data_IF_717096621419
#
_entry.id   IF_717096621419
#
_cell.length_a   1.000
_cell.length_b   1.000
_cell.length_c   1.000
_cell.angle_alpha   90.00
_cell.angle_beta   90.00
_cell.angle_gamma   90.00
#
_symmetry.space_group_name_H-M   'P 1'
#
loop_
_entity.id
_entity.type
_entity.pdbx_description
1 polymer ?
#
# COMPACT_ATOMS: atom_id res chain seq x y z
N UNK A 1 20.77 67.51 -1.63
CA UNK A 1 22.03 67.28 -1.12
C UNK A 1 21.61 66.59 0.46
N UNK A 2 21.01 65.00 -0.39
CA UNK A 2 21.33 64.21 0.45
C UNK A 2 22.70 63.53 1.49
N UNK A 3 22.91 63.25 2.41
CA UNK A 3 24.08 62.98 2.93
C UNK A 3 24.30 61.17 2.55
N UNK A 4 24.59 61.24 1.16
CA UNK A 4 25.68 59.61 1.10
C UNK A 4 26.13 58.87 2.86
N UNK A 5 25.12 57.98 2.82
CA UNK A 5 25.70 57.33 4.00
C UNK A 5 27.38 57.04 4.10
N UNK A 6 27.86 57.26 5.08
CA UNK A 6 29.05 56.45 5.71
C UNK A 6 29.00 54.91 5.83
N UNK A 7 29.52 54.64 5.03
CA UNK A 7 29.92 52.71 5.19
C UNK A 7 30.25 52.70 6.48
N UNK A 8 29.44 52.46 7.15
CA UNK A 8 30.33 51.89 8.81
C UNK A 8 30.24 49.93 8.49
N UNK A 9 31.81 49.91 8.51
CA UNK A 9 32.02 48.68 8.25
C UNK A 9 32.27 47.87 9.55
N UNK A 10 30.99 47.63 9.80
CA UNK A 10 31.13 46.38 10.75
C UNK A 10 30.77 45.35 10.35
N UNK A 11 31.89 44.67 10.38
CA UNK A 11 32.40 43.32 9.75
C UNK A 11 32.12 42.53 10.74
N UNK A 12 30.52 42.22 10.17
CA UNK A 12 30.03 41.38 11.00
C UNK A 12 30.66 39.87 10.26
N UNK A 13 30.83 38.80 10.95
CA UNK A 13 31.85 37.50 10.22
C UNK A 13 30.41 37.07 9.39
N UNK A 14 30.06 36.97 8.10
CA UNK A 14 29.60 36.33 7.15
C UNK A 14 30.46 34.54 6.67
N UNK A 15 30.11 33.55 6.85
CA UNK A 15 30.47 32.85 6.10
C UNK A 15 31.31 32.59 5.08
N UNK A 16 32.31 31.98 4.82
CA UNK A 16 32.89 31.76 3.57
C UNK A 16 32.28 30.26 2.88
N UNK A 17 31.28 29.61 3.75
CA UNK A 17 31.25 28.74 2.61
C UNK A 17 29.56 28.63 2.27
N UNK A 18 29.90 28.43 0.86
CA UNK A 18 28.03 28.88 0.38
C UNK A 18 26.69 28.25 0.65
N UNK A 19 27.19 26.74 1.01
CA UNK A 19 26.09 26.30 1.65
C UNK A 19 25.56 26.96 3.26
N UNK A 20 26.31 27.33 3.98
CA UNK A 20 26.33 28.31 5.17
C UNK A 20 25.37 29.61 4.73
N UNK A 21 25.64 30.20 3.68
CA UNK A 21 25.10 31.17 2.79
C UNK A 21 23.74 31.24 2.34
N UNK A 22 23.53 29.90 1.74
CA UNK A 22 22.03 29.70 1.52
C UNK A 22 21.62 29.49 2.84
N UNK A 23 21.73 28.64 3.62
CA UNK A 23 21.02 28.19 5.07
C UNK A 23 20.62 29.78 5.70
N UNK A 24 21.30 30.83 5.60
CA UNK A 24 21.12 31.98 6.21
C UNK A 24 20.54 32.81 5.55
N UNK A 25 20.40 32.74 4.25
CA UNK A 25 19.38 33.45 3.12
C UNK A 25 18.02 32.70 3.11
N UNK A 26 17.98 31.68 3.46
CA UNK A 26 16.64 30.39 3.67
C UNK A 26 15.96 30.94 5.13
N UNK A 27 17.01 31.10 6.13
CA UNK A 27 16.22 31.14 7.41
C UNK A 27 16.03 33.11 7.56
N UNK A 28 16.49 33.60 6.84
CA UNK A 28 15.94 35.07 7.05
C UNK A 28 14.67 35.13 5.89
N UNK A 29 14.37 34.03 5.27
CA UNK A 29 12.90 33.85 4.24
C UNK A 29 13.15 34.42 2.73
N UNK A 30 14.26 34.68 2.70
CA UNK A 30 15.15 35.06 1.27
C UNK A 30 15.04 34.08 -0.17
N UNK A 31 15.16 34.65 -1.01
CA UNK A 31 15.39 33.64 -2.54
C UNK A 31 16.79 33.32 -1.98
N UNK A 32 17.07 32.11 -1.95
CA UNK A 32 18.40 31.22 -2.16
C UNK A 32 18.89 31.37 -3.44
N UNK A 33 18.16 31.56 -4.40
CA UNK A 33 18.83 32.05 -6.02
C UNK A 33 18.13 33.08 -6.63
N UNK A 34 18.92 33.82 -7.29
CA UNK A 34 18.80 34.93 -8.12
C UNK A 34 19.05 34.47 -9.52
N UNK A 35 18.59 34.67 -10.69
CA UNK A 35 18.84 34.60 -11.68
C UNK A 35 19.80 35.04 -12.53
N UNK A 36 20.76 34.52 -12.54
CA UNK A 36 22.25 35.79 -12.79
C UNK A 36 22.91 36.02 -12.07
N UNK A 37 23.09 35.89 -10.65
CA UNK A 37 23.53 35.61 -9.46
C UNK A 37 24.90 35.04 -8.88
N UNK A 38 25.69 34.75 -9.28
CA UNK A 38 26.91 34.28 -8.54
C UNK A 38 27.15 34.16 -7.28
N UNK A 39 28.10 33.22 -6.43
CA UNK A 39 28.41 32.50 -5.43
C UNK A 39 28.70 34.13 -4.46
N UNK A 40 29.47 34.90 -5.04
CA UNK A 40 30.26 36.40 -4.30
C UNK A 40 28.81 37.54 -3.67
N UNK A 41 28.13 37.40 -5.08
CA UNK A 41 27.06 37.99 -5.09
C UNK A 41 25.87 37.87 -4.24
N UNK A 42 25.83 36.25 -3.74
CA UNK A 42 25.18 36.10 -2.93
C UNK A 42 25.52 36.44 -1.57
N UNK A 43 26.66 36.57 -1.55
CA UNK A 43 27.24 36.39 -0.13
C UNK A 43 27.36 38.04 0.26
N UNK A 44 27.03 38.78 -0.63
CA UNK A 44 26.98 40.19 -0.82
C UNK A 44 25.68 41.11 -0.25
N UNK A 45 24.77 40.05 -1.17
CA UNK A 45 23.55 40.03 -0.72
C UNK A 45 22.88 39.96 0.61
N UNK A 46 23.86 38.77 1.55
CA UNK A 46 23.24 38.33 2.53
C UNK A 46 23.89 39.32 3.72
N UNK A 47 25.30 39.80 3.26
CA UNK A 47 26.01 40.81 3.93
C UNK A 47 24.98 42.33 4.02
N UNK A 48 24.40 42.59 2.73
CA UNK A 48 23.89 43.91 2.79
C UNK A 48 22.34 43.87 3.50
N UNK A 49 21.50 42.59 3.76
CA UNK A 49 20.42 42.03 4.70
C UNK A 49 20.95 42.22 5.88
N UNK A 50 22.22 41.75 6.40
CA UNK A 50 22.89 41.39 8.10
C UNK A 50 23.17 42.81 8.25
N UNK A 51 23.35 43.46 7.80
CA UNK A 51 23.51 44.59 8.12
C UNK A 51 22.15 46.36 8.53
N UNK A 52 21.48 45.40 7.34
CA UNK A 52 20.05 46.18 7.74
C UNK A 52 18.78 45.74 8.43
N UNK A 53 19.43 44.74 9.20
CA UNK A 53 18.44 43.71 9.89
C UNK A 53 18.94 44.02 11.47
N UNK A 54 19.71 44.95 12.46
CA UNK A 54 20.13 45.29 13.46
C UNK A 54 19.00 45.13 14.50
N UNK A 55 17.69 44.50 14.59
CA UNK A 55 16.74 44.46 15.41
C UNK A 55 16.59 42.92 15.13
N UNK A 56 16.83 42.40 16.43
CA UNK A 56 16.11 40.82 16.99
C UNK A 56 15.48 39.87 16.56
N UNK A 57 16.33 38.83 15.88
CA UNK A 57 15.82 37.61 15.50
C UNK A 57 16.32 37.11 17.10
N UNK A 58 14.97 36.69 17.55
CA UNK A 58 14.76 35.52 18.90
C UNK A 58 15.57 34.38 18.21
N UNK A 59 15.98 33.99 18.79
CA UNK A 59 16.10 32.47 18.46
C UNK A 59 15.44 32.04 19.55
N UNK A 60 14.23 31.14 18.61
CA UNK A 60 13.60 29.95 19.07
C UNK A 60 13.99 28.79 18.60
N UNK A 61 15.02 28.32 19.12
CA UNK A 61 14.93 26.91 19.63
C UNK A 61 13.68 26.10 19.80
N UNK A 62 13.36 25.95 19.08
CA UNK A 62 12.56 24.50 18.81
C UNK A 62 12.54 23.34 19.41
N UNK A 63 13.28 22.62 20.23
CA UNK A 63 13.39 21.62 20.87
C UNK A 63 11.73 21.15 20.79
N UNK A 64 11.36 20.92 19.55
CA UNK A 64 9.96 19.72 19.41
C UNK A 64 10.18 18.66 19.89
N UNK A 65 10.79 18.53 21.25
CA UNK A 65 10.18 17.09 21.60
C UNK A 65 8.88 16.74 21.26
N UNK A 66 8.75 15.58 20.29
CA UNK A 66 7.82 14.93 20.03
C UNK A 66 6.87 14.68 21.35
N UNK A 67 6.09 14.93 21.84
CA UNK A 67 5.69 14.81 22.83
C UNK A 67 4.24 13.79 22.62
N UNK A 68 3.92 12.38 22.26
CA UNK A 68 3.38 11.29 22.55
C UNK A 68 2.18 11.56 22.90
N UNK A 69 0.93 12.37 22.58
CA UNK A 69 -0.60 12.77 22.86
C UNK A 69 -1.28 11.73 23.08
N UNK A 70 -2.34 11.13 23.67
CA UNK A 70 -2.85 10.55 23.56
C UNK A 70 -4.37 10.80 24.02
N UNK A 71 -5.65 10.13 23.18
CA UNK A 71 -6.71 11.01 23.32
C UNK A 71 -7.67 9.24 24.42
N UNK A 72 -8.35 10.07 24.66
CA UNK A 72 -9.47 8.45 25.41
C UNK A 72 -10.19 7.87 24.53
N UNK A 73 -10.22 6.87 24.03
CA UNK A 73 -10.86 6.76 22.92
C UNK A 73 -12.10 5.67 23.72
N UNK A 74 -13.57 6.03 22.67
CA UNK A 74 -14.77 5.28 23.16
C UNK A 74 -14.66 4.06 23.81
N UNK A 75 -16.07 3.55 24.51
CA UNK A 75 -15.61 2.10 25.16
C UNK A 75 -16.07 1.01 23.89
N UNK A 76 -16.75 1.59 22.64
CA UNK A 76 -17.00 1.07 21.51
C UNK A 76 -15.68 0.15 20.91
N UNK A 77 -14.43 1.20 20.96
CA UNK A 77 -13.15 0.57 20.10
C UNK A 77 -12.36 -0.34 21.17
N UNK A 78 -12.58 -0.13 22.51
CA UNK A 78 -12.27 -0.63 23.66
C UNK A 78 -12.92 -2.57 23.60
N UNK A 79 -14.22 -2.24 23.23
CA UNK A 79 -15.17 -3.96 23.44
C UNK A 79 -14.32 -4.31 21.47
N UNK A 80 -13.99 -3.38 21.02
CA UNK A 80 -13.32 -3.81 19.28
C UNK A 80 -11.78 -4.03 19.16
N UNK A 81 -11.34 -3.59 20.09
CA UNK A 81 -9.93 -4.49 20.34
C UNK A 81 -9.50 -5.46 21.39
N UNK A 82 -10.54 -5.86 22.11
CA UNK A 82 -10.69 -7.24 22.88
C UNK A 82 -11.23 -8.18 22.17
N UNK A 83 -11.76 -8.18 21.30
CA UNK A 83 -12.45 -8.89 19.69
C UNK A 83 -11.22 -9.06 18.99
N UNK A 84 -10.46 -8.14 18.89
CA UNK A 84 -9.57 -8.36 17.61
C UNK A 84 -8.75 -9.04 18.55
N UNK A 85 -8.07 -8.70 19.63
CA UNK A 85 -7.04 -9.42 20.77
C UNK A 85 -7.36 -10.90 20.45
N UNK A 86 -8.60 -11.33 21.34
CA UNK A 86 -9.17 -12.70 21.38
C UNK A 86 -9.24 -13.68 20.07
N UNK A 87 -9.24 -12.86 18.81
CA UNK A 87 -9.59 -13.62 17.51
C UNK A 87 -7.92 -13.62 16.82
N UNK A 88 -7.10 -12.83 17.40
CA UNK A 88 -5.85 -12.86 16.66
C UNK A 88 -5.27 -13.53 17.59
N UNK A 89 -5.22 -13.77 18.66
CA UNK A 89 -4.44 -14.48 19.81
C UNK A 89 -4.76 -16.06 19.34
N UNK A 90 -6.08 -16.26 18.69
CA UNK A 90 -6.82 -17.89 18.54
C UNK A 90 -5.97 -18.12 17.16
N UNK A 91 -5.82 -16.96 16.27
CA UNK A 91 -5.25 -17.23 15.09
C UNK A 91 -3.60 -17.13 14.82
N UNK A 92 -3.38 -16.17 15.62
CA UNK A 92 -1.88 -16.31 16.06
C UNK A 92 -1.73 -17.87 16.21
N UNK A 93 -2.07 -18.39 17.29
CA UNK A 93 -1.62 -20.14 17.88
C UNK A 93 -2.11 -20.84 17.07
N UNK A 94 -2.69 -20.88 16.37
CA UNK A 94 -3.22 -22.19 15.50
C UNK A 94 -2.06 -21.87 14.17
N UNK A 95 -1.49 -20.77 13.41
CA UNK A 95 -0.66 -20.71 12.75
C UNK A 95 0.62 -21.13 13.50
N UNK A 96 0.90 -21.03 14.34
CA UNK A 96 1.95 -21.08 15.17
C UNK A 96 2.36 -23.31 15.01
N UNK A 97 0.94 -23.36 15.71
CA UNK A 97 0.76 -24.95 15.83
C UNK A 97 1.15 -25.26 14.36
N UNK A 98 0.34 -25.15 13.53
CA UNK A 98 0.66 -25.62 11.98
C UNK A 98 1.67 -25.10 11.31
N UNK A 99 2.64 -24.04 11.83
CA UNK A 99 3.84 -24.25 11.71
C UNK A 99 4.91 -25.09 12.13
N UNK A 100 4.41 -25.37 13.64
CA UNK A 100 5.40 -26.41 14.39
C UNK A 100 5.32 -27.73 13.73
N UNK A 101 3.93 -28.45 13.37
CA UNK A 101 3.52 -29.32 12.31
C UNK A 101 4.43 -29.58 11.21
N UNK A 102 4.48 -28.52 9.92
CA UNK A 102 4.62 -28.31 8.93
C UNK A 102 6.48 -28.98 9.37
N UNK A 103 6.82 -28.16 10.18
CA UNK A 103 8.50 -28.38 10.68
C UNK A 103 8.69 -29.89 11.35
N UNK A 104 7.99 -30.08 11.93
CA UNK A 104 7.86 -31.82 12.30
C UNK A 104 7.65 -33.09 11.39
N UNK A 105 6.67 -33.18 10.61
CA UNK A 105 6.19 -33.63 9.39
C UNK A 105 6.90 -33.69 8.10
N UNK A 106 8.07 -32.58 7.96
CA UNK A 106 9.08 -32.33 6.93
C UNK A 106 10.61 -32.39 7.18
N UNK A 107 10.93 -33.70 7.99
CA UNK A 107 12.68 -33.44 8.29
C UNK A 107 12.86 -33.50 7.27
N UNK A 108 12.82 -34.01 5.79
CA UNK A 108 13.96 -34.26 4.70
C UNK A 108 13.15 -33.07 4.05
N UNK A 109 14.34 -32.11 3.63
CA UNK A 109 14.43 -30.86 3.12
C UNK A 109 14.62 -31.13 1.40
N UNK A 110 14.52 -32.15 0.93
CA UNK A 110 14.44 -32.86 -0.49
C UNK A 110 12.98 -32.92 -1.10
N UNK A 111 12.48 -33.09 0.15
CA UNK A 111 10.65 -33.02 -0.36
C UNK A 111 10.44 -31.68 -0.89
N UNK A 112 10.61 -30.82 0.11
CA UNK A 112 10.72 -29.38 -0.22
C UNK A 112 11.26 -29.07 -1.42
N UNK A 113 12.29 -29.08 -1.53
CA UNK A 113 12.65 -29.07 -2.99
C UNK A 113 12.29 -29.35 -4.22
N UNK A 114 11.75 -30.50 -4.40
CA UNK A 114 11.22 -31.32 -5.32
C UNK A 114 9.96 -30.62 -5.44
N UNK A 115 8.75 -30.22 -4.41
CA UNK A 115 7.58 -29.66 -4.10
C UNK A 115 7.75 -28.30 -4.83
N UNK A 116 8.82 -27.37 -4.65
CA UNK A 116 9.01 -26.24 -4.99
C UNK A 116 9.66 -25.86 -6.54
N UNK A 117 10.13 -26.85 -6.70
CA UNK A 117 10.74 -27.10 -8.23
C UNK A 117 9.62 -27.22 -8.81
N UNK A 118 8.59 -28.06 -8.60
CA UNK A 118 7.43 -28.45 -9.31
C UNK A 118 6.27 -27.45 -9.28
N UNK A 119 6.03 -26.21 -8.51
CA UNK A 119 5.45 -25.11 -8.60
C UNK A 119 6.88 -24.27 -9.37
N UNK A 120 7.39 -24.01 -9.40
CA UNK A 120 8.30 -22.88 -10.33
C UNK A 120 8.46 -23.35 -11.76
N UNK A 121 8.26 -24.70 -11.74
CA UNK A 121 7.89 -25.15 -13.46
C UNK A 121 6.57 -25.04 -13.93
N UNK A 122 5.56 -24.92 -12.98
CA UNK A 122 4.48 -24.80 -13.18
C UNK A 122 4.18 -23.31 -13.86
N UNK A 123 4.85 -22.30 -12.63
CA UNK A 123 5.05 -20.81 -12.39
C UNK A 123 5.53 -20.39 -14.21
N UNK A 124 7.11 -20.99 -14.53
CA UNK A 124 7.40 -21.12 -15.35
C UNK A 124 6.72 -20.86 -16.67
N UNK A 125 5.48 -21.71 -16.65
CA UNK A 125 4.68 -21.75 -18.22
C UNK A 125 3.51 -20.99 -17.89
N UNK A 126 3.02 -20.34 -16.67
CA UNK A 126 1.77 -19.08 -17.34
C UNK A 126 2.40 -18.18 -18.53
N UNK A 127 1.15 -17.99 -19.29
CA UNK A 127 1.07 -17.28 -20.73
C UNK A 127 -0.05 -16.71 -20.47
N UNK A 128 -0.36 -15.65 -21.13
CA UNK A 128 -1.23 -14.80 -21.31
C UNK A 128 -2.32 -16.04 -21.94
N UNK A 129 -3.19 -16.13 -21.57
CA UNK A 129 -4.87 -16.92 -21.86
C UNK A 129 -5.44 -16.03 -22.32
N UNK A 130 -6.35 -15.02 -21.77
CA UNK A 130 -7.45 -14.02 -22.15
C UNK A 130 -7.05 -12.30 -21.66
N UNK A 131 -7.22 -11.85 -22.65
CA UNK A 131 -7.41 -10.01 -22.95
C UNK A 131 -8.65 -9.70 -22.94
N UNK A 132 -9.59 -8.77 -22.12
CA UNK A 132 -11.15 -8.60 -21.96
C UNK A 132 -10.70 -7.30 -21.96
N UNK A 133 -11.72 -6.44 -22.98
CA UNK A 133 -11.76 -4.95 -22.86
C UNK A 133 -12.93 -4.76 -22.36
N UNK A 134 -13.19 -4.12 -21.20
CA UNK A 134 -14.84 -4.14 -20.66
C UNK A 134 -15.44 -2.78 -21.40
N UNK A 135 -16.54 -3.15 -22.20
CA UNK A 135 -17.31 -2.10 -22.87
C UNK A 135 -17.83 -1.38 -21.56
N UNK A 136 -18.13 0.14 -22.84
CA UNK A 136 -18.39 0.98 -21.73
C UNK A 136 -17.31 2.25 -20.82
N UNK A 137 -16.18 1.24 -19.92
CA UNK A 137 -15.20 1.47 -19.58
C UNK A 137 -14.06 2.70 -20.52
N UNK A 138 -14.45 4.14 -20.17
CA UNK A 138 -13.64 5.02 -20.84
C UNK A 138 -12.15 5.68 -20.07
N UNK A 139 -12.15 4.89 -19.09
CA UNK A 139 -10.85 5.50 -18.73
C UNK A 139 -9.73 3.96 -18.19
N UNK A 140 -8.62 4.30 -17.37
CA UNK A 140 -7.66 2.84 -16.78
C UNK A 140 -8.91 1.95 -15.91
N UNK A 141 -8.53 1.10 -15.52
CA UNK A 141 -8.73 -0.33 -14.74
C UNK A 141 -7.78 0.25 -13.18
N UNK A 142 -7.97 1.04 -12.20
CA UNK A 142 -7.05 1.31 -11.25
C UNK A 142 -7.24 -0.16 -10.22
N UNK A 143 -7.74 -0.88 -9.61
CA UNK A 143 -7.77 -1.97 -9.26
C UNK A 143 -8.01 -3.49 -9.94
N UNK A 144 -7.83 -4.50 -9.53
CA UNK A 144 -8.60 -6.11 -9.59
C UNK A 144 -8.10 -6.53 -8.34
N UNK A 145 -9.42 -7.71 -8.48
CA UNK A 145 -9.15 -8.17 -7.20
C UNK A 145 -10.04 -9.72 -7.25
N UNK A 146 -9.28 -10.60 -7.13
CA UNK A 146 -10.24 -12.18 -7.32
C UNK A 146 -11.14 -11.92 -5.61
N UNK A 147 -12.23 -12.62 -5.85
CA UNK A 147 -12.94 -13.43 -4.71
C UNK A 147 -12.11 -14.07 -4.39
N UNK A 148 -12.17 -14.43 -2.68
CA UNK A 148 -11.68 -15.71 -2.46
C UNK A 148 -11.98 -17.10 -2.96
N UNK A 149 -13.37 -17.48 -3.24
CA UNK A 149 -13.75 -18.52 -4.09
C UNK A 149 -12.79 -18.62 -5.20
N UNK A 150 -12.44 -17.32 -5.74
CA UNK A 150 -11.57 -17.18 -6.90
C UNK A 150 -12.54 -17.54 -8.71
N UNK A 151 -13.95 -17.45 -8.06
CA UNK A 151 -14.76 -17.46 -9.08
C UNK A 151 -14.98 -16.15 -10.11
N UNK A 152 -15.01 -15.18 -9.28
CA UNK A 152 -14.93 -13.58 -9.47
C UNK A 152 -13.78 -12.92 -9.31
N UNK A 153 -13.85 -11.75 -10.53
CA UNK A 153 -12.99 -10.67 -10.50
C UNK A 153 -13.63 -9.50 -10.16
N UNK A 154 -13.43 -8.69 -9.67
CA UNK A 154 -14.04 -7.19 -9.32
C UNK A 154 -12.83 -6.14 -10.22
N UNK A 155 -13.51 -5.53 -10.61
CA UNK A 155 -12.56 -4.45 -11.76
C UNK A 155 -13.04 -2.70 -11.18
N UNK A 156 -12.20 -2.32 -10.56
CA UNK A 156 -12.33 -0.66 -10.52
C UNK A 156 -12.18 -0.12 -11.49
N UNK A 157 -12.71 1.18 -11.95
CA UNK A 157 -12.15 1.95 -13.04
C UNK A 157 -11.96 3.42 -12.79
N UNK A 158 -11.23 4.35 -13.12
CA UNK A 158 -10.68 5.61 -12.87
C UNK A 158 -12.40 6.36 -13.55
N UNK A 159 -13.17 5.88 -14.32
CA UNK A 159 -14.83 6.56 -13.90
C UNK A 159 -16.01 6.35 -13.19
N UNK A 160 -15.07 5.74 -12.39
CA UNK A 160 -15.85 5.56 -11.20
C UNK A 160 -16.68 4.35 -10.94
N UNK A 161 -16.94 3.74 -11.86
CA UNK A 161 -17.69 2.36 -12.34
C UNK A 161 -16.47 1.13 -11.97
N UNK A 162 -17.64 0.11 -10.99
CA UNK A 162 -17.07 -1.29 -10.64
C UNK A 162 -17.73 -2.38 -11.70
N UNK A 163 -17.19 -3.24 -12.22
CA UNK A 163 -17.34 -4.04 -13.01
C UNK A 163 -16.78 -5.42 -12.49
N UNK A 164 -17.60 -6.70 -12.13
CA UNK A 164 -17.54 -7.82 -11.60
C UNK A 164 -17.27 -8.70 -12.86
N UNK A 165 -16.22 -9.62 -13.02
CA UNK A 165 -15.95 -10.21 -14.26
C UNK A 165 -16.56 -11.97 -13.86
N UNK A 166 -16.68 -12.79 -14.14
CA UNK A 166 -16.41 -14.53 -14.31
C UNK A 166 -15.10 -14.45 -14.35
N UNK A 167 -14.47 -15.59 -13.83
CA UNK A 167 -12.90 -15.56 -13.69
C UNK A 167 -12.45 -16.78 -14.50
N UNK A 168 -13.56 -17.55 -15.17
CA UNK A 168 -13.39 -18.37 -16.25
C UNK A 168 -13.20 -17.59 -17.94
N UNK A 169 -14.20 -17.14 -17.75
CA UNK A 169 -14.72 -16.50 -19.30
C UNK A 169 -14.11 -15.05 -19.38
N UNK A 170 -13.82 -14.25 -18.42
CA UNK A 170 -13.55 -13.18 -18.65
C UNK A 170 -14.95 -12.10 -18.73
N UNK A 171 -16.06 -12.81 -19.04
CA UNK A 171 -16.93 -12.05 -19.29
C UNK A 171 -17.76 -10.78 -18.19
N UNK A 172 -18.06 -10.30 -18.46
CA UNK A 172 -18.96 -9.36 -17.33
C UNK A 172 -20.16 -9.56 -16.79
N UNK A 173 -20.33 -9.81 -15.23
CA UNK A 173 -21.18 -10.76 -14.34
C UNK A 173 -21.98 -9.74 -14.25
N UNK A 174 -21.57 -8.39 -13.95
CA UNK A 174 -22.44 -6.90 -12.96
C UNK A 174 -21.87 -5.81 -13.24
N UNK A 175 -22.56 -4.85 -13.61
CA UNK A 175 -22.06 -3.37 -14.06
C UNK A 175 -22.34 -2.55 -12.75
N UNK A 176 -21.81 -2.28 -11.42
CA UNK A 176 -22.35 -1.42 -11.02
C UNK A 176 -22.14 -0.15 -11.15
N UNK A 177 -22.79 0.17 -11.79
CA UNK A 177 -22.88 1.50 -12.57
C UNK A 177 -23.47 3.35 -11.80
N UNK A 178 -23.36 2.91 -10.62
CA UNK A 178 -23.54 3.95 -9.33
C UNK A 178 -22.66 3.85 -8.88
N UNK A 179 -21.17 3.67 -9.03
CA UNK A 179 -19.99 3.09 -7.93
C UNK A 179 -19.22 4.15 -6.87
N UNK A 180 -18.78 5.07 -7.72
CA UNK A 180 -18.09 6.42 -7.17
C UNK A 180 -18.40 7.39 -8.53
N UNK A 181 -18.42 9.14 -8.22
CA UNK A 181 -18.59 10.19 -8.95
C UNK A 181 -17.52 9.99 -9.54
N UNK A 182 -15.99 10.25 -8.93
CA UNK A 182 -14.84 10.33 -9.38
C UNK A 182 -13.98 8.79 -8.99
N UNK A 183 -12.69 8.44 -9.27
CA UNK A 183 -11.52 7.38 -9.61
C UNK A 183 -12.23 6.73 -8.23
N UNK A 184 -11.95 5.19 -8.86
CA UNK A 184 -11.93 3.58 -7.99
C UNK A 184 -11.23 3.96 -7.37
N UNK A 185 -10.40 4.29 -6.38
CA UNK A 185 -9.28 3.59 -5.42
C UNK A 185 -8.62 1.75 -5.67
N UNK A 186 -9.20 1.49 -4.60
CA UNK A 186 -8.77 -0.01 -4.25
C UNK A 186 -10.41 -1.19 -4.33
N UNK A 187 -10.40 -2.13 -4.43
CA UNK A 187 -10.95 -2.79 -3.82
C UNK A 187 -10.68 -3.86 -3.22
N UNK A 188 -11.72 -4.43 -2.42
CA UNK A 188 -11.19 -5.46 -1.72
C UNK A 188 -12.27 -6.63 -1.09
N UNK A 189 -12.69 -7.82 -0.95
CA UNK A 189 -13.07 -9.20 -1.11
C UNK A 189 -13.32 -9.26 0.64
N UNK A 190 -14.32 -9.60 1.02
CA UNK A 190 -14.58 -9.87 2.37
C UNK A 190 -13.99 -11.20 3.01
N UNK A 191 -13.54 -11.45 3.61
CA UNK A 191 -12.56 -12.73 4.31
C UNK A 191 -13.54 -14.35 4.60
N UNK A 192 -14.67 -13.92 4.05
CA UNK A 192 -15.59 -15.12 4.58
C UNK A 192 -16.15 -15.58 3.56
N UNK A 193 -16.55 -16.93 3.32
CA UNK A 193 -16.88 -17.90 2.14
C UNK A 193 -18.86 -17.90 1.89
N UNK A 194 -19.36 -17.28 2.78
CA UNK A 194 -20.67 -17.80 2.58
C UNK A 194 -21.24 -16.32 1.57
N UNK A 195 -20.64 -15.35 1.97
CA UNK A 195 -21.09 -13.99 1.36
C UNK A 195 -20.46 -13.42 0.28
N UNK A 196 -20.49 -13.15 -1.16
CA UNK A 196 -19.93 -12.42 -1.85
C UNK A 196 -20.17 -10.61 -1.76
N UNK A 197 -19.26 -10.22 -0.64
CA UNK A 197 -19.25 -8.68 -0.18
C UNK A 197 -17.95 -8.08 -0.58
N UNK A 198 -18.06 -7.21 -1.59
CA UNK A 198 -16.58 -6.17 -1.74
C UNK A 198 -17.25 -5.00 -0.83
N UNK A 199 -16.00 -4.17 -0.90
CA UNK A 199 -15.71 -3.17 -0.23
C UNK A 199 -14.83 -2.90 -1.64
N UNK A 200 -14.98 -1.20 -1.68
CA UNK A 200 -14.96 0.15 -2.48
C UNK A 200 -14.87 1.33 -2.13
N UNK A 201 -13.62 1.80 -2.52
CA UNK A 201 -13.30 3.52 -2.13
C UNK A 201 -12.91 4.04 -3.35
N UNK A 202 -14.01 5.04 -3.38
CA UNK A 202 -13.51 6.03 -4.56
C UNK A 202 -12.35 7.53 -3.93
N UNK A 203 -12.42 8.42 -5.20
CA UNK A 203 -11.40 9.23 -4.98
C UNK A 203 -12.72 10.38 -4.04
N UNK A 204 -13.69 10.50 -4.45
CA UNK A 204 -15.10 11.26 -3.49
C UNK A 204 -14.95 11.23 -1.91
N UNK A 205 -13.93 10.55 -1.21
CA UNK A 205 -14.01 10.24 -0.09
C UNK A 205 -14.83 9.21 0.67
N UNK A 206 -15.73 8.68 0.10
CA UNK A 206 -16.90 7.48 0.36
C UNK A 206 -16.41 6.23 -0.20
N UNK A 207 -16.88 5.46 0.97
CA UNK A 207 -16.26 3.97 0.78
C UNK A 207 -17.77 3.34 0.93
N UNK A 208 -18.08 2.16 -0.23
CA UNK A 208 -19.20 1.69 -0.81
C UNK A 208 -19.17 -0.23 -0.18
N UNK A 209 -20.20 -0.28 0.28
CA UNK A 209 -20.09 -1.99 0.43
C UNK A 209 -21.14 -2.68 -0.64
N UNK A 210 -20.97 -3.61 -1.35
CA UNK A 210 -21.54 -4.16 -2.65
C UNK A 210 -21.89 -5.55 -1.99
N UNK A 211 -22.80 -6.09 -1.86
CA UNK A 211 -23.72 -7.46 -1.98
C UNK A 211 -23.49 -8.33 -3.86
N UNK A 212 -22.94 -9.09 -3.75
CA UNK A 212 -22.91 -9.43 -4.99
C UNK A 212 -23.74 -10.85 -5.09
N UNK A 213 -24.65 -11.04 -5.62
CA UNK A 213 -25.58 -12.14 -5.62
C UNK A 213 -25.74 -12.59 -7.07
N UNK A 214 -25.26 -13.61 -7.82
CA UNK A 214 -24.97 -14.29 -9.16
C UNK A 214 -26.59 -13.77 -9.88
N UNK A 215 -27.53 -14.23 -9.15
CA UNK A 215 -29.06 -13.93 -9.26
C UNK A 215 -29.65 -12.70 -9.48
N UNK A 216 -29.06 -11.56 -8.92
CA UNK A 216 -30.00 -10.44 -9.08
C UNK A 216 -28.58 -9.25 -9.21
N UNK A 217 -28.64 -8.76 -9.85
CA UNK A 217 -27.17 -7.91 -10.44
C UNK A 217 -28.03 -6.01 -9.25
N UNK A 218 -27.34 -6.62 -8.40
CA UNK A 218 -27.53 -5.57 -7.11
C UNK A 218 -26.71 -4.38 -7.80
N UNK A 219 -27.61 -3.01 -7.99
CA UNK A 219 -27.09 -1.77 -8.78
C UNK A 219 -26.63 -1.27 -7.83
N UNK A 220 -27.04 -1.24 -6.36
CA UNK A 220 -27.57 -0.63 -5.25
C UNK A 220 -26.62 -1.07 -4.51
N UNK A 221 -25.77 -0.26 -3.71
CA UNK A 221 -24.42 -0.81 -2.63
C UNK A 221 -25.14 -0.50 -1.19
N UNK A 222 -25.40 -2.10 -0.84
CA UNK A 222 -25.89 -2.94 0.22
C UNK A 222 -25.44 -1.47 1.72
N UNK A 223 -24.31 -0.71 1.83
CA UNK A 223 -24.12 0.60 2.44
C UNK A 223 -23.28 1.27 2.09
N UNK A 224 -23.45 2.44 2.13
CA UNK A 224 -22.33 3.43 2.00
C UNK A 224 -22.07 4.49 2.99
N UNK A 225 -20.80 4.22 3.31
CA UNK A 225 -20.05 5.15 3.96
C UNK A 225 -19.65 6.84 3.95
N UNK A 226 -20.89 7.81 3.63
CA UNK A 226 -20.59 9.07 2.92
C UNK A 226 -19.71 10.04 3.56
N UNK A 227 -18.21 10.75 3.09
CA UNK A 227 -17.69 11.69 3.57
C UNK A 227 -17.13 10.71 4.71
N UNK A 228 -16.14 9.44 4.12
CA UNK A 228 -15.71 9.05 5.59
C UNK A 228 -14.03 9.83 5.57
N UNK A 229 -13.47 10.15 4.68
CA UNK A 229 -12.22 11.28 4.57
C UNK A 229 -12.39 12.55 3.70
N UNK A 230 -11.89 13.15 3.83
CA UNK A 230 -12.00 14.47 3.06
C UNK A 230 -11.50 14.18 1.58
N UNK A 231 -10.08 13.71 1.99
CA UNK A 231 -9.18 13.25 0.50
C UNK A 231 -9.46 12.11 0.15
N UNK A 232 -9.25 12.20 -1.04
CA UNK A 232 -9.33 10.98 -1.78
C UNK A 232 -8.93 9.83 -0.84
N UNK A 233 -9.86 8.74 -1.04
CA UNK A 233 -9.33 7.08 -0.85
C UNK A 233 -8.43 6.36 -1.45
N UNK A 234 -7.16 5.70 -1.09
CA UNK A 234 -6.24 5.20 -2.01
C UNK A 234 -6.28 3.44 -1.80
N UNK A 235 -6.64 2.46 -0.32
CA UNK A 235 -6.70 1.59 0.26
C UNK A 235 -8.16 1.35 0.55
N UNK A 236 -8.83 0.34 0.56
CA UNK A 236 -9.49 -0.17 1.43
C UNK A 236 -9.82 -1.47 1.53
N UNK A 237 -10.06 -2.15 2.90
CA UNK A 237 -9.44 -3.11 3.25
C UNK A 237 -10.47 -3.96 4.25
N UNK A 238 -10.71 -5.11 3.85
CA UNK A 238 -11.48 -5.94 4.89
C UNK A 238 -10.54 -6.29 6.23
N UNK A 239 -10.73 -6.43 7.39
CA UNK A 239 -10.21 -6.85 8.74
C UNK A 239 -10.67 -8.36 8.39
N UNK A 240 -9.75 -9.25 8.70
CA UNK A 240 -9.83 -11.11 9.32
C UNK A 240 -11.42 -10.92 10.28
N UNK A 241 -11.62 -10.10 11.07
CA UNK A 241 -12.91 -10.32 11.51
C UNK A 241 -13.94 -9.49 10.91
N UNK A 242 -15.04 -10.67 10.74
CA UNK A 242 -16.42 -10.51 9.37
C UNK A 242 -17.04 -8.79 9.91
N UNK A 243 -16.48 -7.92 10.37
CA UNK A 243 -17.33 -6.64 10.63
C UNK A 243 -16.44 -5.38 10.52
N UNK A 244 -15.37 -5.40 10.18
CA UNK A 244 -14.22 -4.46 10.45
C UNK A 244 -13.94 -3.70 8.86
N UNK A 245 -13.91 -2.70 8.57
CA UNK A 245 -12.96 -2.20 7.28
C UNK A 245 -11.74 -1.65 7.80
N UNK A 246 -10.71 -1.20 7.34
CA UNK A 246 -10.09 -0.47 6.92
C UNK A 246 -9.34 0.95 5.97
N UNK A 247 -9.72 1.92 5.83
CA UNK A 247 -9.35 2.57 4.51
C UNK A 247 -8.66 3.23 5.34
N UNK A 248 -7.23 3.80 4.15
CA UNK A 248 -6.50 4.89 4.15
C UNK A 248 -6.35 6.05 3.21
N UNK A 249 -6.58 6.89 3.24
CA UNK A 249 -6.62 8.60 2.13
C UNK A 249 -5.24 9.25 2.33
N UNK A 250 -5.81 10.52 1.27
CA UNK A 250 -4.46 10.94 0.93
C UNK A 250 -4.68 12.08 2.54
N UNK A 251 -5.51 12.35 3.06
CA UNK A 251 -5.16 12.96 4.43
C UNK A 251 -4.54 12.96 5.12
N UNK A 252 -3.42 12.01 4.99
CA UNK A 252 -2.40 11.67 6.03
C UNK A 252 -2.69 10.61 7.38
N UNK A 253 -4.35 10.07 7.25
CA UNK A 253 -4.99 9.60 8.19
C UNK A 253 -5.00 8.07 7.39
N UNK A 254 -5.27 6.93 8.56
CA UNK A 254 -6.03 5.78 8.04
C UNK A 254 -7.27 5.85 9.70
N UNK A 255 -7.89 5.32 8.79
CA UNK A 255 -9.51 4.97 9.68
C UNK A 255 -9.74 3.22 9.53
N UNK A 256 -10.11 2.98 10.95
CA UNK A 256 -11.15 1.71 11.17
C UNK A 256 -12.55 2.20 11.34
N UNK A 257 -12.98 1.09 10.98
CA UNK A 257 -14.66 1.17 10.78
C UNK A 257 -15.73 0.04 11.11
N UNK A 258 -16.46 0.20 11.87
CA UNK A 258 -17.09 -1.07 12.13
C UNK A 258 -18.30 -0.91 11.24
N UNK A 259 -18.49 -2.32 10.37
CA UNK A 259 -19.32 -2.14 8.86
C UNK A 259 -20.87 -2.17 9.47
N UNK A 260 -21.27 -2.70 10.46
CA UNK A 260 -22.38 -3.04 11.08
C UNK A 260 -23.03 -1.61 11.76
N UNK A 261 -22.60 -1.03 12.13
CA UNK A 261 -22.49 0.24 12.58
C UNK A 261 -22.77 1.46 11.56
N UNK A 262 -22.06 1.51 10.87
CA UNK A 262 -21.12 2.01 9.94
C UNK A 262 -20.68 3.54 10.78
N UNK A 263 -20.03 3.20 11.62
CA UNK A 263 -19.25 4.35 12.40
C UNK A 263 -17.51 4.04 12.53
N UNK A 264 -17.20 5.39 12.80
CA UNK A 264 -15.86 5.15 12.41
C UNK A 264 -15.46 5.41 13.79
N UNK A 265 -14.42 4.11 14.32
CA UNK A 265 -13.54 3.75 15.72
C UNK A 265 -12.50 4.54 16.01
N UNK A 266 -11.46 4.24 15.03
CA UNK A 266 -9.86 4.72 15.59
C UNK A 266 -9.56 5.66 14.35
N UNK A 267 -9.19 6.81 14.25
CA UNK A 267 -8.63 7.18 13.42
C UNK A 267 -7.29 7.66 13.64
N UNK A 268 -6.11 7.58 12.82
CA UNK A 268 -4.56 7.44 13.37
C UNK A 268 -3.81 8.33 12.14
N UNK A 269 -2.78 9.57 12.87
CA UNK A 269 -2.03 10.15 12.40
C UNK A 269 -1.05 9.61 12.20
N UNK A 270 0.22 9.74 11.61
CA UNK A 270 1.81 9.55 11.79
C UNK A 270 2.84 9.61 10.42
N UNK A 271 2.13 9.60 9.20
CA UNK A 271 2.50 10.21 7.97
C UNK A 271 2.68 11.45 7.30
N UNK A 272 3.69 11.74 6.90
CA UNK A 272 3.97 13.35 6.72
C UNK A 272 3.28 13.84 5.30
N UNK A 273 2.72 12.74 4.58
CA UNK A 273 1.91 12.72 3.23
C UNK A 273 1.32 11.76 3.67
N UNK A 274 0.12 12.03 2.44
CA UNK A 274 -0.65 10.72 2.15
C UNK A 274 -0.32 9.31 1.92
N UNK A 275 -1.50 8.39 2.59
CA UNK A 275 -0.87 7.27 2.32
C UNK A 275 -1.51 6.74 1.57
N UNK A 276 -0.88 5.50 0.49
CA UNK A 276 -1.19 5.27 -0.50
C UNK A 276 -1.60 3.85 -0.51
N UNK A 277 -1.25 3.08 0.22
CA UNK A 277 -1.67 1.42 0.66
C UNK A 277 -1.61 0.96 2.09
N UNK A 278 -2.24 0.24 2.01
CA UNK A 278 -2.38 -0.33 3.30
C UNK A 278 -2.32 -2.12 3.47
N UNK A 279 -1.87 -2.31 4.36
CA UNK A 279 -2.15 -4.09 4.33
C UNK A 279 -2.37 -4.91 6.00
N UNK A 280 -2.94 -5.64 5.73
CA UNK A 280 -3.50 -6.61 7.31
C UNK A 280 -3.27 -7.75 7.44
N UNK A 281 -2.38 -8.01 8.71
CA UNK A 281 -2.12 -8.99 8.71
C UNK A 281 -3.09 -10.35 8.65
N UNK A 282 -1.98 -11.62 7.87
CA UNK A 282 -3.37 -12.67 8.25
C UNK A 282 -4.76 -12.84 9.63
N UNK A 283 -3.43 -12.96 10.74
CA UNK A 283 -4.37 -13.03 12.17
C UNK A 283 -5.01 -11.38 12.60
N UNK A 284 -5.06 -10.49 11.89
CA UNK A 284 -5.65 -9.69 12.31
C UNK A 284 -5.03 -8.33 13.54
N UNK A 285 -3.85 -9.38 14.08
CA UNK A 285 -3.31 -8.50 15.12
C UNK A 285 -3.03 -6.86 14.89
N UNK A 286 -2.04 -6.73 13.43
CA UNK A 286 -0.98 -5.92 12.86
C UNK A 286 -1.65 -4.91 11.72
N UNK A 287 -1.57 -3.92 11.39
CA UNK A 287 -1.77 -3.35 9.98
C UNK A 287 -0.70 -2.45 9.63
N UNK A 288 -0.64 -2.88 8.12
CA UNK A 288 1.05 -2.04 8.00
C UNK A 288 -0.37 -0.80 6.70
N UNK A 289 1.04 0.23 7.03
CA UNK A 289 0.65 1.39 6.11
C UNK A 289 1.97 2.05 5.23
N UNK A 290 1.46 2.18 4.17
CA UNK A 290 2.45 2.62 3.22
C UNK A 290 2.48 4.02 2.20
N UNK A 291 3.09 5.13 3.39
CA UNK A 291 3.15 6.26 2.57
C UNK A 291 3.90 6.90 1.49
N UNK A 292 3.70 7.94 0.99
CA UNK A 292 4.41 8.66 0.06
C UNK A 292 5.47 9.68 0.23
N UNK A 293 5.99 9.26 1.68
CA UNK A 293 7.13 9.38 2.74
C UNK A 293 7.88 8.68 1.91
N UNK A 294 7.72 7.28 1.78
CA UNK A 294 8.73 5.72 1.34
C UNK A 294 8.94 5.59 2.87
N UNK A 295 8.11 6.06 3.74
CA UNK A 295 8.14 5.48 5.48
C UNK A 295 7.14 4.32 5.21
N UNK A 296 7.01 2.87 5.87
CA UNK A 296 5.93 2.27 6.24
C UNK A 296 5.90 2.08 7.78
N UNK A 297 4.77 2.23 8.15
CA UNK A 297 4.44 2.39 9.63
C UNK A 297 3.87 0.92 10.04
N UNK A 298 4.42 0.01 10.98
CA UNK A 298 3.61 -1.27 11.49
C UNK A 298 2.72 -0.53 13.01
N UNK A 299 1.44 -0.55 12.83
CA UNK A 299 0.14 -0.36 13.86
C UNK A 299 0.03 -2.05 14.26
N UNK A 300 -0.47 -1.62 15.48
CA UNK A 300 -0.91 -2.33 16.50
C UNK A 300 -1.97 -2.13 16.89
N UNK A 301 -3.60 -3.30 16.30
CA UNK A 301 -4.60 -2.72 16.44
C UNK A 301 -5.15 -2.71 17.27
N UNK A 302 -4.49 -3.85 18.59
CA UNK A 302 -4.99 -4.08 19.63
C UNK A 302 -4.32 -2.55 20.86
N UNK A 303 -3.70 -2.65 20.61
CA UNK A 303 -2.66 -0.84 21.56
C UNK A 303 -3.17 0.33 20.73
N UNK A 304 -3.19 0.65 19.63
CA UNK A 304 -3.11 1.57 18.83
C UNK A 304 -1.95 2.15 18.54
N UNK A 305 -0.55 1.70 18.86
CA UNK A 305 0.28 2.06 19.16
C UNK A 305 0.83 1.68 17.85
N UNK A 306 1.76 2.80 16.83
CA UNK A 306 2.80 2.27 16.24
C UNK A 306 4.08 1.77 16.97
N UNK A 307 4.32 0.51 16.21
CA UNK A 307 5.54 -0.36 16.24
C UNK A 307 6.86 0.15 16.16
N UNK A 308 6.81 0.45 14.84
CA UNK A 308 7.91 0.84 14.05
C UNK A 308 7.93 1.44 13.28
N UNK A 309 8.92 2.76 12.73
CA UNK A 309 8.81 3.15 11.30
C UNK A 309 9.83 2.47 10.52
N UNK A 310 9.79 1.85 9.58
CA UNK A 310 10.70 1.53 8.34
C UNK A 310 10.91 2.43 7.27
N UNK A 311 11.79 2.72 7.29
CA UNK A 311 12.33 4.05 6.39
C UNK A 311 13.58 3.93 5.29
N UNK A 312 13.53 2.91 4.59
CA UNK A 312 14.69 2.32 3.83
C UNK A 312 14.18 2.72 2.26
N UNK A 313 12.91 3.40 2.70
CA UNK A 313 12.80 3.17 0.52
C UNK A 313 13.23 5.07 0.14
N UNK A 314 13.42 5.02 -1.07
CA UNK A 314 13.73 6.75 -0.71
C UNK A 314 12.62 6.88 -1.31
N UNK A 315 11.18 6.74 -2.18
CA UNK A 315 10.21 7.24 -2.82
C UNK A 315 9.37 6.15 -2.24
N UNK A 316 8.01 6.90 -2.54
CA UNK A 316 6.48 6.45 -2.06
C UNK A 316 6.39 4.83 -2.09
N UNK A 317 5.92 4.45 -1.26
CA UNK A 317 5.31 2.55 -1.30
C UNK A 317 4.06 3.21 -1.97
N UNK A 318 4.53 2.11 -3.05
CA UNK A 318 2.87 1.90 -3.82
C UNK A 318 2.04 0.79 -3.70
N UNK A 319 2.51 -0.50 -2.84
CA UNK A 319 2.00 -1.68 -2.90
C UNK A 319 2.14 -2.22 -1.14
N UNK A 320 1.88 -2.51 -0.66
CA UNK A 320 1.95 -3.51 0.43
C UNK A 320 1.44 -4.90 0.14
N UNK A 321 2.24 -6.04 0.58
CA UNK A 321 1.35 -7.14 1.23
C UNK A 321 2.10 -7.86 2.12
N UNK A 322 1.52 -8.79 3.14
CA UNK A 322 1.72 -9.43 3.96
C UNK A 322 2.15 -11.03 3.61
N UNK A 323 3.16 -11.54 3.57
CA UNK A 323 2.69 -13.12 3.78
C UNK A 323 1.87 -13.84 4.33
N UNK A 324 1.03 -14.70 3.59
CA UNK A 324 0.64 -15.58 4.64
C UNK A 324 1.25 -16.78 5.63
N UNK A 325 2.49 -16.80 5.68
CA UNK A 325 3.22 -17.02 6.64
C UNK A 325 3.21 -16.24 8.19
N UNK A 326 2.67 -14.83 7.92
CA UNK A 326 2.50 -13.71 8.88
C UNK A 326 3.81 -13.73 9.74
N UNK A 327 5.00 -14.11 9.06
CA UNK A 327 6.34 -13.15 9.45
C UNK A 327 7.24 -12.01 8.56
N UNK A 328 6.87 -12.45 7.29
CA UNK A 328 7.15 -11.65 6.14
C UNK A 328 6.08 -10.64 5.49
N UNK A 329 6.69 -9.44 5.19
CA UNK A 329 5.94 -8.78 4.21
C UNK A 329 6.92 -8.09 3.52
N UNK A 330 6.05 -7.98 1.98
CA UNK A 330 6.94 -7.34 1.11
C UNK A 330 6.57 -5.57 0.77
N UNK A 331 7.16 -4.98 0.70
CA UNK A 331 6.72 -3.52 0.13
C UNK A 331 7.52 -3.22 -1.30
N UNK A 332 6.35 -2.65 -2.06
CA UNK A 332 6.51 -2.05 -3.28
C UNK A 332 6.73 -0.42 -3.35
N UNK A 333 8.06 0.35 -3.87
CA UNK A 333 8.15 1.53 -3.80
C UNK A 333 8.37 1.67 -5.53
N UNK A 334 8.13 3.34 -5.56
CA UNK A 334 8.96 4.42 -6.58
C UNK A 334 10.15 4.38 -7.17
N UNK A 335 11.16 3.72 -5.88
CA UNK A 335 12.44 3.22 -6.27
C UNK A 335 13.21 1.95 -7.25
N UNK A 336 11.73 1.27 -7.70
CA UNK A 336 11.72 0.24 -8.69
C UNK A 336 12.28 -1.24 -7.77
N UNK A 337 11.69 -1.02 -6.69
CA UNK A 337 12.65 -1.97 -5.50
C UNK A 337 11.40 -2.51 -4.82
N UNK A 338 11.37 -3.76 -4.86
CA UNK A 338 10.38 -4.15 -3.44
C UNK A 338 11.36 -5.02 -2.45
N UNK A 339 11.08 -4.63 -1.45
CA UNK A 339 12.29 -4.67 -0.38
C UNK A 339 11.29 -6.16 0.31
N UNK A 340 11.66 -6.76 1.04
CA UNK A 340 10.95 -7.76 2.24
C UNK A 340 11.61 -7.77 3.41
N UNK A 341 10.46 -7.55 4.43
CA UNK A 341 11.13 -7.36 5.82
C UNK A 341 10.28 -8.87 6.37
N UNK A 342 10.91 -9.16 7.72
CA UNK A 342 10.95 -10.66 8.56
C UNK A 342 10.58 -9.61 9.62
N UNK A 343 9.15 -9.85 10.24
CA UNK A 343 9.02 -8.85 11.81
C UNK A 343 9.75 -9.60 12.56
N UNK A 344 10.28 -10.96 12.92
CA UNK A 344 11.25 -11.25 13.28
C UNK A 344 12.51 -10.73 13.95
N UNK A 345 12.84 -10.42 12.94
CA UNK A 345 14.40 -9.81 12.85
C UNK A 345 14.14 -8.53 12.00
N UNK A 346 13.42 -8.20 12.49
CA UNK A 346 13.35 -6.50 13.05
C UNK A 346 13.38 -5.68 14.24
N UNK A 347 14.85 -5.85 14.65
CA UNK A 347 15.93 -4.81 15.45
C UNK A 347 15.22 -3.57 15.62
N UNK A 348 15.57 -2.86 16.19
CA UNK A 348 15.75 -1.60 16.11
C UNK A 348 16.84 -0.48 14.32
N UNK A 349 17.40 -1.32 14.27
CA UNK A 349 18.34 -0.92 13.12
C UNK A 349 17.02 -1.33 11.80
N UNK A 350 16.20 -1.85 12.15
CA UNK A 350 14.77 -2.08 10.69
C UNK A 350 15.74 -2.74 9.32
N UNK A 351 16.25 -3.51 9.66
CA UNK A 351 17.27 -4.84 8.55
C UNK A 351 16.38 -5.06 7.84
N UNK A 352 16.29 -4.85 6.13
CA UNK A 352 15.28 -5.55 5.64
C UNK A 352 16.29 -7.14 5.22
N UNK A 353 15.47 -7.49 4.91
CA UNK A 353 15.77 -8.90 4.49
C UNK A 353 16.66 -9.38 4.01
N UNK A 354 16.07 -8.54 2.39
CA UNK A 354 15.87 -8.72 0.96
C UNK A 354 15.39 -7.37 0.29
N UNK A 355 16.39 -6.85 -0.77
CA UNK A 355 15.95 -5.85 -1.87
C UNK A 355 16.08 -6.83 -2.81
N UNK A 356 15.04 -6.42 -3.91
CA UNK A 356 14.64 -7.25 -5.08
C UNK A 356 14.70 -5.54 -6.31
N UNK A 357 16.00 -5.93 -6.87
CA UNK A 357 15.61 -4.65 -8.36
C UNK A 357 14.39 -5.42 -9.40
N UNK A 358 12.94 -5.13 -9.31
CA UNK A 358 12.22 -5.88 -9.55
C UNK A 358 11.27 -5.52 -10.68
N UNK A 359 11.62 -3.93 -10.97
CA UNK A 359 11.48 -3.56 -12.38
C UNK A 359 12.50 -2.49 -12.39
N UNK A 360 11.93 -1.98 -14.27
CA UNK A 360 12.56 -0.82 -14.66
C UNK A 360 12.44 0.51 -14.07
N UNK A 361 10.77 0.58 -14.06
CA UNK A 361 10.24 1.60 -13.66
C UNK A 361 9.50 1.41 -12.44
N UNK A 362 8.42 2.70 -11.71
CA UNK A 362 7.90 2.17 -10.57
C UNK A 362 6.71 0.71 -10.58
N UNK A 363 7.14 0.45 -9.20
CA UNK A 363 6.37 -0.88 -8.92
C UNK A 363 5.00 -0.25 -8.45
N UNK A 364 3.91 -0.91 -9.53
CA UNK A 364 2.35 -0.62 -9.09
C UNK A 364 1.77 -1.25 -7.93
N UNK A 365 1.91 -2.50 -7.63
CA UNK A 365 1.76 -3.26 -7.17
C UNK A 365 2.05 -4.95 -6.29
N UNK A 366 2.19 -5.27 -5.56
CA UNK A 366 2.81 -6.55 -4.48
C UNK A 366 1.60 -7.63 -3.94
N UNK A 367 1.77 -8.63 -4.73
CA UNK A 367 0.78 -9.72 -3.69
C UNK A 367 1.36 -10.96 -3.22
N UNK A 368 1.69 -11.82 -2.49
CA UNK A 368 1.72 -13.09 -2.04
C UNK A 368 0.93 -13.79 -2.73
N UNK A 369 1.08 -15.05 -3.06
CA UNK A 369 -0.01 -16.02 -3.31
C UNK A 369 -0.72 -16.73 -1.87
N UNK A 370 -2.05 -16.69 -2.16
CA UNK A 370 -2.92 -16.67 -1.04
C UNK A 370 -3.93 -18.22 -1.67
N UNK A 371 -4.06 -19.44 -1.25
CA UNK A 371 -5.49 -20.45 -1.25
C UNK A 371 -5.92 -19.68 -0.75
N UNK A 372 -7.26 -20.16 -0.86
CA UNK A 372 -8.52 -19.54 0.06
C UNK A 372 -9.19 -20.63 0.45
N UNK A 373 -8.67 -22.22 -0.26
CA UNK A 373 -8.89 -23.21 0.64
C UNK A 373 -8.09 -23.48 2.25
N UNK A 374 -9.36 -24.01 3.03
CA UNK A 374 -8.43 -24.47 4.59
C UNK A 374 -8.10 -25.72 4.54
N UNK A 375 -7.36 -26.64 3.14
CA UNK A 375 -6.81 -27.73 2.88
C UNK A 375 -5.54 -27.17 3.67
N UNK A 376 -4.92 -28.58 4.62
CA UNK A 376 -3.94 -28.58 5.02
C UNK A 376 -2.77 -28.54 4.35
N UNK A 377 -1.94 -28.23 2.94
CA UNK A 377 -1.49 -28.42 2.15
C UNK A 377 -0.49 -27.17 1.99
N UNK A 378 0.30 -26.64 2.07
CA UNK A 378 0.72 -25.55 2.60
C UNK A 378 1.42 -24.83 1.45
N UNK A 379 0.55 -24.65 0.38
CA UNK A 379 1.27 -23.85 -0.99
C UNK A 379 1.18 -22.50 -0.63
N UNK A 380 0.83 -21.73 0.34
CA UNK A 380 0.69 -20.30 0.59
C UNK A 380 1.75 -19.46 0.84
N UNK A 381 2.32 -18.63 0.13
CA UNK A 381 3.14 -17.44 0.37
C UNK A 381 4.39 -18.63 -0.66
N UNK A 382 4.06 -19.12 -1.29
CA UNK A 382 4.89 -19.91 -1.92
C UNK A 382 5.65 -19.03 -2.91
N UNK A 383 5.14 -18.09 -3.69
CA UNK A 383 5.38 -17.07 -4.95
C UNK A 383 5.24 -15.88 -4.10
N UNK A 384 5.61 -14.72 -4.83
CA UNK A 384 5.08 -13.37 -5.12
C UNK A 384 5.20 -12.81 -6.26
N UNK A 385 3.92 -11.77 -6.36
CA UNK A 385 3.73 -11.20 -7.75
C UNK A 385 3.80 -9.60 -7.72
N UNK A 386 4.83 -8.97 -8.96
CA UNK A 386 4.57 -7.75 -8.44
C UNK A 386 4.09 -7.24 -10.08
N UNK A 387 3.85 -5.82 -10.24
CA UNK A 387 3.13 -5.36 -11.20
C UNK A 387 4.16 -3.93 -11.84
N UNK A 388 4.17 -3.34 -12.52
CA UNK A 388 4.73 -1.98 -12.94
C UNK A 388 4.28 -1.22 -13.86
N UNK A 389 4.77 -0.31 -14.07
CA UNK A 389 4.70 0.80 -15.00
C UNK A 389 5.27 0.43 -16.00
N UNK A 390 6.37 -0.42 -16.01
CA UNK A 390 6.77 -0.79 -17.36
C UNK A 390 6.16 -1.98 -18.37
N UNK A 391 5.13 -2.35 -18.00
CA UNK A 391 3.82 -2.90 -18.45
C UNK A 391 3.98 -4.51 -18.83
N UNK A 392 4.92 -4.91 -17.77
CA UNK A 392 5.53 -6.18 -17.39
C UNK A 392 4.56 -6.73 -15.70
N UNK A 393 4.16 -8.22 -15.54
CA UNK A 393 4.06 -8.67 -14.58
C UNK A 393 5.07 -9.97 -13.86
N UNK A 394 6.06 -9.53 -13.07
CA UNK A 394 7.44 -10.43 -12.79
C UNK A 394 6.67 -11.48 -11.57
N UNK A 395 6.66 -12.45 -11.55
CA UNK A 395 6.81 -13.93 -10.67
C UNK A 395 7.90 -13.98 -10.26
N UNK A 396 8.17 -13.91 -8.65
CA UNK A 396 9.21 -14.29 -8.11
C UNK A 396 8.96 -14.87 -7.09
N UNK A 397 9.52 -16.58 -6.64
CA UNK A 397 10.02 -17.01 -5.15
C UNK A 397 10.37 -16.87 -4.79
N UNK A 398 9.30 -16.83 -3.54
CA UNK A 398 9.04 -16.45 -1.97
C UNK A 398 10.18 -16.91 -1.07
N UNK A 399 11.40 -17.59 -1.53
CA UNK A 399 12.42 -18.42 -0.25
C UNK A 399 13.69 -17.51 -1.20
N UNK A 400 14.42 -17.79 -2.46
CA UNK A 400 15.37 -17.04 -2.92
C UNK A 400 15.09 -15.72 -3.86
N UNK A 401 13.84 -15.11 -4.04
CA UNK A 401 13.58 -14.48 -4.52
C UNK A 401 14.20 -13.75 -6.05
N UNK A 402 14.15 -15.60 -6.71
CA UNK A 402 14.65 -15.27 -7.82
C UNK A 402 13.51 -15.27 -8.82
N UNK A 403 13.52 -14.46 -9.85
CA UNK A 403 12.47 -14.09 -10.89
C UNK A 403 12.40 -15.71 -11.80
N UNK A 404 11.04 -16.06 -11.41
CA UNK A 404 10.80 -17.70 -12.09
C UNK A 404 10.56 -16.98 -13.74
N UNK A 405 9.01 -16.30 -13.51
CA UNK A 405 8.79 -15.56 -15.11
C UNK A 405 8.38 -14.42 -15.05
N UNK A 406 8.38 -13.81 -16.52
CA UNK A 406 8.06 -12.21 -16.81
C UNK A 406 7.22 -12.47 -17.90
N UNK A 407 5.92 -12.12 -17.04
CA UNK A 407 4.40 -11.92 -18.30
C UNK A 407 4.81 -10.39 -18.85
N UNK A 408 4.98 -10.57 -19.99
CA UNK A 408 4.52 -9.51 -21.60
C UNK A 408 3.44 -9.46 -22.43
N UNK A 409 2.70 -8.60 -21.87
CA UNK A 409 1.38 -8.47 -22.80
C UNK A 409 0.42 -7.14 -22.63
N UNK A 410 0.68 -6.36 -21.69
CA UNK A 410 0.06 -4.98 -21.44
C UNK A 410 0.92 -4.45 -22.46
N UNK A 411 0.15 -3.24 -23.55
CA UNK A 411 0.62 -2.29 -24.44
C UNK A 411 0.74 -1.02 -23.69
N UNK A 412 0.49 -0.63 -22.25
CA UNK A 412 0.87 0.65 -21.45
C UNK A 412 0.95 -0.02 -20.18
N UNK A 413 1.14 1.03 -19.63
CA UNK A 413 1.40 0.34 -17.84
C UNK A 413 0.36 -0.26 -16.74
N UNK A 414 1.13 -1.21 -16.14
CA UNK A 414 0.14 -2.04 -15.09
C UNK A 414 -0.07 -1.37 -13.92
N UNK A 415 -1.33 -1.51 -13.20
CA UNK A 415 -2.20 -0.53 -12.50
C UNK A 415 -1.88 -1.68 -11.22
N UNK A 416 -2.52 -2.62 -11.24
CA UNK A 416 -2.77 -3.67 -10.17
C UNK A 416 -2.84 -5.26 -11.07
N UNK A 417 -2.25 -6.19 -9.76
CA UNK A 417 -2.03 -7.33 -9.82
C UNK A 417 -3.19 -8.10 -8.91
N UNK A 418 -3.39 -9.25 -8.92
CA UNK A 418 -3.71 -10.16 -7.80
C UNK A 418 -3.84 -11.60 -8.46
N UNK A 419 -4.22 -12.56 -7.52
CA UNK A 419 -3.71 -13.93 -7.56
C UNK A 419 -5.02 -14.93 -7.47
N UNK A 420 -5.17 -15.38 -8.28
CA UNK A 420 -6.32 -16.71 -7.80
C UNK A 420 -6.09 -18.16 -8.08
N UNK A 421 -6.65 -19.27 -7.80
CA UNK A 421 -6.52 -20.51 -8.26
C UNK A 421 -8.14 -20.76 -8.95
N UNK A 422 -8.09 -21.00 -9.90
CA UNK A 422 -8.96 -21.62 -11.00
C UNK A 422 -8.80 -23.21 -11.20
N UNK A 423 -9.73 -23.84 -10.62
CA UNK A 423 -9.66 -25.77 -10.87
C UNK A 423 -8.01 -26.18 -11.05
N UNK A 424 -7.52 -25.47 -9.67
CA UNK A 424 -6.02 -25.88 -9.17
C UNK A 424 -5.03 -25.35 -10.09
N UNK A 425 -5.15 -24.45 -10.69
CA UNK A 425 -4.26 -24.04 -11.57
C UNK A 425 -4.24 -22.69 -11.10
N UNK A 426 -2.87 -22.26 -11.06
CA UNK A 426 -2.17 -20.73 -10.71
C UNK A 426 -2.82 -19.59 -11.25
N UNK A 427 -3.73 -19.17 -11.59
CA UNK A 427 -4.42 -17.93 -12.54
C UNK A 427 -4.02 -16.20 -11.54
N UNK A 428 -2.81 -15.61 -12.46
CA UNK A 428 -2.67 -14.27 -11.97
C UNK A 428 -3.97 -13.16 -13.21
N UNK A 429 -4.16 -11.80 -12.67
CA UNK A 429 -4.72 -11.44 -13.24
C UNK A 429 -4.10 -10.01 -13.10
N UNK A 430 -4.07 -8.77 -13.78
CA UNK A 430 -3.74 -7.57 -14.45
C UNK A 430 -4.59 -6.71 -15.06
N UNK A 431 -4.39 -5.60 -14.46
CA UNK A 431 -5.07 -4.53 -15.25
C UNK A 431 -4.15 -3.06 -15.46
N UNK A 432 -4.59 -3.12 -16.61
CA UNK A 432 -3.80 -1.77 -17.42
C UNK A 432 -4.46 -0.70 -17.49
N UNK A 433 -3.31 0.23 -17.50
CA UNK A 433 -3.90 1.56 -18.47
C UNK A 433 -4.56 1.21 -19.71
N UNK A 434 -3.78 0.23 -20.12
CA UNK A 434 -4.25 -0.35 -21.59
C UNK A 434 -6.27 -0.37 -21.53
N UNK A 435 -7.10 -0.32 -20.32
CA UNK A 435 -8.11 -0.47 -20.48
C UNK A 435 -8.87 -1.97 -20.38
N UNK A 436 -7.65 -3.07 -20.48
CA UNK A 436 -7.99 -4.32 -20.30
C UNK A 436 -8.06 -4.92 -19.13
N UNK A 437 -8.11 -6.10 -18.65
CA UNK A 437 -8.23 -7.03 -17.90
C UNK A 437 -6.99 -8.15 -18.55
N UNK A 438 -6.63 -8.50 -18.34
CA UNK A 438 -5.70 -9.72 -18.50
C UNK A 438 -5.10 -10.70 -17.67
N UNK A 439 -6.09 -11.99 -18.31
CA UNK A 439 -5.85 -13.62 -16.94
C UNK A 439 -4.80 -14.12 -17.93
N UNK A 440 -3.88 -14.46 -16.81
CA UNK A 440 -2.56 -15.78 -16.85
C UNK A 440 -2.90 -16.83 -16.50
N UNK A 441 -2.13 -17.54 -17.25
CA UNK A 441 -3.01 -19.28 -16.75
C UNK A 441 -1.87 -20.27 -17.12
N UNK A 442 -1.79 -20.84 -16.38
CA UNK A 442 -0.76 -22.52 -17.14
C UNK A 442 -1.42 -23.14 -18.32
N UNK A 443 -0.97 -23.85 -19.10
CA UNK A 443 -1.54 -24.06 -19.76
C UNK A 443 -1.79 -25.63 -19.53
#
# INVERSE_FOLDING_TARGET
>A
MEFEDIPTINDIPVPDEDEQVKEELQRLGQPVFINGEDDDGRRERLKNLLNHDNGQGELIDEDDEDEEFYTPGPEVLYNTRLRILRDALSKASDRLKLQRQIVKENPEFIKVLKFRRDINSKLSLIELYGSQVIPDITRAISSVKFSNQSDLIACGSWDGSIHVLNSTDLNPVTKLSTGHIEKVGSLDWRPDTEENILLSGGNDGNIRMWGINANTPTTNPLSTLTEAHTDRITSTMFHPINDLAISTSFDQTWKLWDLTKQTELYQQEGHSKGIFCGSVHPDGSLFLSGGLDGIIYVWDLRSGRALMPLQKHMQGIYGLDWSPNGHEFASASGDCSVKIWDMRKLDHSGKELHTIPAHTKLVSNVKFFRKSTKDVQTNNGTFLVTSSYDGIVNVWSADNWVKVNTLKGHGDKVMSCDIGVIDDHFTIVSSGWDRSVKLWKNN
#
